data_IF_600260964248
#
_entry.id   IF_600260964248
#
_cell.length_a   1.000
_cell.length_b   1.000
_cell.length_c   1.000
_cell.angle_alpha   90.00
_cell.angle_beta   90.00
_cell.angle_gamma   90.00
#
_symmetry.space_group_name_H-M   'P 1'
#
loop_
_entity.id
_entity.type
_entity.pdbx_description
1 polymer ?
#
# COMPACT_ATOMS: atom_id res chain seq x y z
N UNK A 1 -13.31 -59.13 -14.60
CA UNK A 1 -13.48 -58.21 -15.64
C UNK A 1 -14.79 -57.00 -15.67
N UNK A 2 -15.96 -57.12 -14.74
CA UNK A 2 -16.29 -55.63 -14.42
C UNK A 2 -15.71 -54.52 -14.32
N UNK A 3 -14.97 -54.27 -13.67
CA UNK A 3 -14.36 -52.79 -12.99
C UNK A 3 -13.42 -52.09 -14.97
N UNK A 4 -13.37 -52.66 -15.48
CA UNK A 4 -13.27 -51.92 -16.60
C UNK A 4 -14.48 -51.85 -17.92
N UNK A 5 -15.20 -52.59 -17.64
CA UNK A 5 -16.60 -51.38 -19.01
C UNK A 5 -17.08 -50.59 -17.95
N UNK A 6 -17.13 -50.23 -16.27
CA UNK A 6 -17.70 -49.17 -15.96
C UNK A 6 -16.56 -47.79 -15.94
N UNK A 7 -15.54 -47.96 -15.90
CA UNK A 7 -14.05 -46.77 -16.37
C UNK A 7 -14.75 -46.54 -17.99
N UNK A 8 -14.67 -47.10 -18.67
CA UNK A 8 -14.89 -47.28 -20.23
C UNK A 8 -16.32 -46.36 -20.30
N UNK A 9 -17.53 -46.52 -19.74
CA UNK A 9 -18.79 -46.09 -19.73
C UNK A 9 -18.84 -44.89 -19.39
N UNK A 10 -17.80 -44.31 -18.23
CA UNK A 10 -17.70 -43.08 -17.34
C UNK A 10 -16.91 -42.43 -18.40
N UNK A 11 -15.58 -42.35 -18.91
CA UNK A 11 -14.73 -41.76 -19.83
C UNK A 11 -15.86 -41.61 -21.14
N UNK A 12 -16.61 -42.20 -21.87
CA UNK A 12 -17.50 -41.94 -23.17
C UNK A 12 -18.32 -40.83 -22.52
N UNK A 13 -18.92 -40.81 -20.95
CA UNK A 13 -20.04 -39.80 -20.79
C UNK A 13 -19.44 -38.62 -20.67
N UNK A 14 -17.85 -38.61 -19.96
CA UNK A 14 -17.17 -37.34 -20.03
C UNK A 14 -16.61 -36.61 -21.44
N UNK A 15 -16.26 -37.28 -22.29
CA UNK A 15 -16.16 -37.26 -24.02
C UNK A 15 -17.34 -36.60 -24.41
N UNK A 16 -18.26 -36.94 -24.40
CA UNK A 16 -19.87 -36.56 -24.82
C UNK A 16 -20.22 -35.53 -24.31
N UNK A 17 -19.54 -34.83 -22.91
CA UNK A 17 -19.98 -33.60 -22.29
C UNK A 17 -18.91 -32.94 -22.67
N UNK A 18 -17.63 -32.87 -23.35
CA UNK A 18 -16.68 -32.32 -23.73
C UNK A 18 -17.44 -31.62 -25.20
N UNK A 19 -17.76 -32.91 -26.02
CA UNK A 19 -18.37 -32.84 -27.61
C UNK A 19 -19.17 -30.68 -27.10
N UNK A 20 -20.22 -31.01 -26.17
CA UNK A 20 -21.27 -29.74 -25.50
C UNK A 20 -20.47 -29.01 -25.61
N UNK A 21 -19.26 -28.68 -25.02
CA UNK A 21 -18.15 -27.28 -24.67
C UNK A 21 -17.62 -26.86 -25.79
N UNK A 22 -17.43 -27.47 -27.40
CA UNK A 22 -16.66 -27.16 -27.90
C UNK A 22 -17.99 -27.27 -29.53
N UNK A 23 -19.19 -27.05 -29.06
CA UNK A 23 -19.71 -26.66 -30.29
C UNK A 23 -20.24 -25.23 -29.92
N UNK A 24 -20.18 -24.36 -31.26
CA UNK A 24 -20.60 -23.37 -32.56
C UNK A 24 -20.59 -22.69 -31.27
N UNK A 25 -22.35 -22.92 -31.30
CA UNK A 25 -23.15 -21.90 -30.09
C UNK A 25 -23.03 -21.88 -28.82
N UNK A 26 -22.52 -23.41 -27.86
CA UNK A 26 -22.07 -23.07 -27.03
C UNK A 26 -20.39 -22.20 -26.63
N UNK A 27 -19.46 -21.96 -27.74
CA UNK A 27 -18.62 -21.51 -27.62
C UNK A 27 -18.78 -20.03 -27.68
N UNK A 28 -19.49 -19.57 -28.99
CA UNK A 28 -20.41 -18.23 -29.03
C UNK A 28 -21.16 -17.31 -27.75
N UNK A 29 -21.80 -18.49 -27.06
CA UNK A 29 -22.64 -17.73 -25.78
C UNK A 29 -21.78 -17.44 -24.27
N UNK A 30 -20.91 -18.63 -24.62
CA UNK A 30 -19.52 -18.68 -23.13
C UNK A 30 -18.69 -17.33 -23.79
N UNK A 31 -18.44 -16.97 -25.03
CA UNK A 31 -17.51 -15.91 -25.14
C UNK A 31 -18.81 -14.24 -25.12
N UNK A 32 -19.84 -14.94 -25.29
CA UNK A 32 -20.52 -13.22 -24.95
C UNK A 32 -20.67 -13.22 -23.79
N UNK A 33 -20.79 -14.20 -22.87
CA UNK A 33 -20.71 -14.33 -21.71
C UNK A 33 -20.07 -13.68 -20.99
N UNK A 34 -18.81 -14.65 -21.64
CA UNK A 34 -17.29 -13.79 -20.94
C UNK A 34 -17.21 -12.08 -21.63
N UNK A 35 -17.68 -11.57 -22.55
CA UNK A 35 -17.37 -10.51 -23.35
C UNK A 35 -18.37 -9.51 -21.99
N UNK A 36 -19.37 -9.68 -21.60
CA UNK A 36 -20.85 -9.13 -20.62
C UNK A 36 -19.99 -9.04 -19.48
N UNK A 37 -19.66 -9.84 -19.04
CA UNK A 37 -18.94 -10.47 -17.66
C UNK A 37 -17.47 -9.42 -17.24
N UNK A 38 -16.64 -9.54 -18.83
CA UNK A 38 -15.70 -8.46 -19.08
C UNK A 38 -16.16 -6.89 -18.67
N UNK A 39 -17.27 -6.58 -19.74
CA UNK A 39 -17.84 -5.14 -20.07
C UNK A 39 -18.03 -5.01 -18.31
N UNK A 40 -19.12 -5.56 -17.42
CA UNK A 40 -19.48 -5.41 -16.59
C UNK A 40 -18.18 -5.22 -15.18
N UNK A 41 -17.17 -6.14 -15.29
CA UNK A 41 -16.04 -6.33 -14.64
C UNK A 41 -15.00 -5.19 -14.78
N UNK A 42 -15.09 -4.29 -16.10
CA UNK A 42 -14.19 -3.35 -16.45
C UNK A 42 -15.35 -2.28 -16.83
N UNK A 43 -16.14 -2.03 -15.99
CA UNK A 43 -17.29 -1.07 -15.54
C UNK A 43 -16.21 0.18 -14.68
N UNK A 44 -15.33 1.07 -15.18
CA UNK A 44 -14.25 1.53 -14.72
C UNK A 44 -14.99 2.50 -13.50
N UNK A 45 -14.68 2.54 -12.45
CA UNK A 45 -15.13 3.77 -11.28
C UNK A 45 -14.05 4.81 -11.57
N UNK A 46 -14.75 5.94 -11.05
CA UNK A 46 -14.36 7.36 -11.27
C UNK A 46 -13.61 7.04 -9.40
N UNK A 47 -12.37 7.57 -8.92
CA UNK A 47 -12.16 7.48 -7.78
C UNK A 47 -12.87 8.90 -6.60
N UNK A 48 -13.12 8.36 -5.70
CA UNK A 48 -13.33 9.87 -4.63
C UNK A 48 -12.38 9.91 -4.42
N UNK A 49 -11.97 11.68 -4.71
CA UNK A 49 -11.06 12.58 -4.31
C UNK A 49 -11.89 13.30 -2.88
N UNK A 50 -11.17 13.11 -2.02
CA UNK A 50 -11.53 13.98 -0.81
C UNK A 50 -10.54 14.75 0.00
N UNK A 51 -10.37 16.04 -0.32
CA UNK A 51 -10.14 17.40 -0.38
C UNK A 51 -10.58 18.46 0.09
N UNK A 52 -10.18 19.72 0.57
CA UNK A 52 -10.54 21.52 0.73
C UNK A 52 -10.62 21.45 -0.60
N UNK A 53 -11.37 22.72 -1.59
CA UNK A 53 -11.46 23.27 -2.89
C UNK A 53 -10.04 23.26 -3.62
N UNK A 54 -9.21 24.06 -2.01
CA UNK A 54 -7.80 24.70 -3.38
C UNK A 54 -7.19 23.65 -3.08
N UNK A 55 -6.85 22.37 -2.70
CA UNK A 55 -6.09 21.23 -2.81
C UNK A 55 -6.64 20.63 -4.46
N UNK A 56 -7.86 20.18 -4.19
CA UNK A 56 -9.09 20.01 -5.27
C UNK A 56 -9.22 20.64 -6.54
N UNK A 57 -8.76 21.43 -6.85
CA UNK A 57 -8.50 22.78 -7.90
C UNK A 57 -7.32 22.47 -8.42
N UNK A 58 -6.16 22.23 -7.55
CA UNK A 58 -4.96 22.29 -8.06
C UNK A 58 -4.94 20.78 -8.44
N UNK A 59 -4.99 19.67 -7.77
CA UNK A 59 -5.06 18.27 -8.57
C UNK A 59 -5.89 18.21 -10.04
N UNK A 60 -6.89 18.87 -9.93
CA UNK A 60 -7.84 18.19 -11.20
C UNK A 60 -7.16 19.05 -11.99
N UNK A 61 -6.49 20.34 -12.04
CA UNK A 61 -5.92 21.11 -12.90
C UNK A 61 -4.75 19.97 -13.42
N UNK A 62 -3.86 19.71 -12.37
CA UNK A 62 -2.27 18.97 -12.58
C UNK A 62 -2.32 17.68 -12.63
N UNK A 63 -3.35 16.89 -12.22
CA UNK A 63 -3.51 15.81 -12.01
C UNK A 63 -4.56 14.98 -12.68
N UNK A 64 -4.72 14.70 -14.19
CA UNK A 64 -6.35 14.42 -14.26
C UNK A 64 -6.53 13.05 -13.72
N UNK A 65 -5.18 12.12 -13.57
CA UNK A 65 -5.54 10.84 -12.70
C UNK A 65 -6.65 10.63 -11.68
N UNK A 66 -6.76 12.20 -10.95
CA UNK A 66 -8.11 11.93 -10.04
C UNK A 66 -9.34 12.13 -10.23
N UNK A 67 -9.81 12.59 -11.37
CA UNK A 67 -10.94 12.57 -12.50
C UNK A 67 -11.25 11.27 -13.56
N UNK A 68 -9.69 10.12 -13.45
CA UNK A 68 -10.25 9.14 -14.68
C UNK A 68 -10.32 8.38 -14.01
N UNK A 69 -11.49 7.54 -15.12
CA UNK A 69 -12.00 6.23 -14.21
C UNK A 69 -10.83 5.02 -14.22
N UNK A 70 -10.38 4.95 -13.20
CA UNK A 70 -9.79 3.65 -12.99
C UNK A 70 -10.51 2.41 -13.18
N UNK A 71 -9.93 1.29 -14.01
CA UNK A 71 -10.52 0.01 -15.12
C UNK A 71 -9.70 -0.92 -14.22
N UNK A 72 -9.79 -1.48 -13.25
CA UNK A 72 -8.79 -2.42 -12.79
C UNK A 72 -8.93 -3.55 -13.61
N UNK A 73 -7.83 -4.59 -13.56
CA UNK A 73 -7.66 -5.97 -14.45
C UNK A 73 -8.76 -6.56 -14.37
N UNK A 74 -9.82 -7.10 -15.35
CA UNK A 74 -10.85 -7.43 -14.97
C UNK A 74 -10.69 -9.08 -15.03
N UNK A 75 -9.28 -10.09 -15.07
CA UNK A 75 -9.11 -11.15 -14.43
C UNK A 75 -8.79 -10.95 -12.91
N UNK A 76 -8.81 -10.11 -12.75
CA UNK A 76 -7.59 -9.51 -11.18
C UNK A 76 -8.57 -8.67 -10.65
N UNK A 77 -9.83 -8.78 -10.36
CA UNK A 77 -11.21 -8.12 -10.11
C UNK A 77 -11.09 -8.10 -8.34
N UNK A 78 -10.36 -8.79 -7.59
CA UNK A 78 -10.37 -8.22 -6.07
C UNK A 78 -9.23 -8.13 -5.26
N UNK A 79 -9.63 -7.51 -4.73
CA UNK A 79 -8.56 -6.61 -3.72
C UNK A 79 -7.09 -7.45 -3.21
N UNK A 80 -7.33 -8.83 -2.91
CA UNK A 80 -6.17 -9.55 -2.84
C UNK A 80 -5.43 -10.27 -3.90
N UNK A 81 -6.63 -10.51 -5.01
CA UNK A 81 -5.72 -10.75 -6.18
C UNK A 81 -5.07 -10.30 -6.45
N UNK A 82 -5.17 -8.76 -7.06
CA UNK A 82 -4.56 -7.59 -7.10
C UNK A 82 -3.64 -7.39 -6.59
N UNK A 83 -3.36 -7.47 -5.29
CA UNK A 83 -2.27 -7.43 -4.10
C UNK A 83 -1.01 -8.76 -4.33
N UNK A 84 -1.66 -9.87 -4.49
CA UNK A 84 -0.58 -10.67 -5.16
C UNK A 84 0.00 -11.15 -6.58
N UNK A 85 -0.73 -10.44 -7.14
CA UNK A 85 -0.84 -10.41 -8.74
C UNK A 85 0.64 -9.67 -8.76
N UNK A 86 0.20 -8.37 -8.07
CA UNK A 86 1.34 -7.15 -8.32
C UNK A 86 3.29 -7.94 -7.59
N UNK A 87 3.18 -8.46 -7.56
CA UNK A 87 4.23 -9.20 -6.72
C UNK A 87 5.19 -9.38 -8.05
N UNK A 88 4.43 -10.10 -9.33
CA UNK A 88 5.19 -10.63 -10.45
C UNK A 88 4.66 -9.31 -11.53
N UNK A 89 4.13 -8.54 -11.53
CA UNK A 89 3.76 -7.69 -12.10
C UNK A 89 4.50 -6.12 -11.91
N UNK A 90 5.55 -5.84 -12.58
CA UNK A 90 6.82 -4.95 -12.06
C UNK A 90 5.95 -3.89 -13.32
N UNK A 91 6.26 -2.43 -12.71
CA UNK A 91 6.05 -1.18 -13.67
C UNK A 91 7.04 -0.19 -12.82
N UNK A 92 7.13 0.43 -14.11
CA UNK A 92 7.93 1.90 -13.89
C UNK A 92 6.84 3.13 -14.28
N UNK A 93 6.81 3.96 -13.56
CA UNK A 93 6.12 5.25 -13.80
C UNK A 93 7.14 6.11 -14.91
N UNK A 94 6.40 6.76 -15.37
CA UNK A 94 7.29 7.63 -16.00
C UNK A 94 8.16 9.13 -15.97
N UNK A 95 8.69 8.84 -14.92
CA UNK A 95 8.77 10.47 -14.20
C UNK A 95 10.33 10.54 -14.50
N UNK A 96 10.70 11.96 -14.53
CA UNK A 96 11.88 12.50 -14.71
C UNK A 96 12.11 13.30 -13.70
N UNK A 97 13.36 12.51 -12.84
CA UNK A 97 14.29 12.69 -11.41
C UNK A 97 15.42 12.85 -11.57
N UNK A 98 15.44 13.90 -10.87
CA UNK A 98 17.67 14.06 -11.11
C UNK A 98 18.26 13.36 -10.23
N UNK A 99 17.64 13.05 -9.21
CA UNK A 99 18.31 11.90 -8.07
C UNK A 99 16.75 11.50 -7.58
N UNK A 100 17.10 9.89 -7.01
CA UNK A 100 16.49 8.80 -6.45
C UNK A 100 17.20 7.88 -5.19
N UNK A 101 16.48 8.52 -4.11
CA UNK A 101 17.14 7.58 -3.00
C UNK A 101 16.06 6.44 -2.70
N UNK A 102 16.48 5.59 -2.18
CA UNK A 102 15.98 4.49 -1.75
C UNK A 102 16.57 4.21 -0.33
N UNK A 103 15.11 4.44 0.58
CA UNK A 103 15.21 4.21 2.22
C UNK A 103 15.01 2.83 2.90
N UNK A 104 16.28 2.29 3.06
CA UNK A 104 16.10 0.91 3.81
C UNK A 104 16.32 0.91 5.17
N UNK A 105 14.94 0.52 5.87
CA UNK A 105 15.19 0.36 7.15
C UNK A 105 16.65 -0.58 7.98
N UNK A 106 16.93 0.32 8.76
CA UNK A 106 17.99 -0.58 9.64
C UNK A 106 17.43 -2.13 9.80
N UNK A 107 18.98 -2.73 9.76
CA UNK A 107 18.56 -4.87 9.14
C UNK A 107 18.26 -5.52 8.26
N UNK A 108 17.31 -3.98 7.15
CA UNK A 108 17.49 -4.57 5.94
C UNK A 108 18.40 -4.30 4.92
N UNK A 109 18.02 -4.70 3.75
CA UNK A 109 18.83 -4.11 2.82
C UNK A 109 20.25 -5.15 2.20
N UNK A 110 20.37 -6.13 3.49
CA UNK A 110 22.07 -6.92 3.11
C UNK A 110 22.44 -6.63 4.20
N UNK A 111 22.11 -5.33 4.94
CA UNK A 111 22.99 -4.50 6.24
C UNK A 111 23.24 -5.42 7.53
N UNK A 112 23.82 -5.86 7.99
CA UNK A 112 23.94 -6.10 9.73
C UNK A 112 23.21 -5.40 10.55
N UNK A 113 22.78 -5.58 11.69
CA UNK A 113 22.62 -4.58 12.25
C UNK A 113 23.87 -4.26 13.45
N UNK A 114 24.38 -3.11 13.91
CA UNK A 114 25.28 -2.92 15.17
C UNK A 114 24.50 -2.75 16.37
N UNK A 115 23.45 -2.47 16.68
CA UNK A 115 22.66 -2.30 17.45
C UNK A 115 21.18 -3.35 18.01
N UNK A 116 21.02 -3.80 18.88
CA UNK A 116 19.57 -4.54 18.82
C UNK A 116 18.14 -3.25 18.89
N UNK A 117 18.46 -2.55 18.12
CA UNK A 117 17.10 -1.44 17.86
C UNK A 117 17.07 -1.88 15.99
N UNK A 118 16.07 -2.32 15.87
CA UNK A 118 15.13 -2.68 14.50
C UNK A 118 14.43 -1.09 14.22
N UNK A 119 13.70 -1.55 13.35
CA UNK A 119 12.84 -0.39 12.80
C UNK A 119 11.11 -0.65 13.00
N UNK A 120 10.22 0.57 13.42
CA UNK A 120 8.74 -0.02 13.61
C UNK A 120 8.16 0.97 13.27
N UNK A 121 6.86 1.07 12.87
CA UNK A 121 5.72 1.99 12.10
C UNK A 121 5.72 3.47 12.82
N UNK A 122 5.81 3.57 14.03
CA UNK A 122 6.03 5.23 14.79
C UNK A 122 7.29 5.62 15.25
N UNK A 123 8.25 4.65 14.99
CA UNK A 123 10.34 5.64 14.86
C UNK A 123 10.28 5.95 14.07
N UNK A 124 10.41 7.41 14.08
CA UNK A 124 10.64 8.15 13.12
C UNK A 124 12.33 8.28 12.63
N UNK A 125 12.77 8.03 13.73
CA UNK A 125 14.11 8.43 14.24
C UNK A 125 15.32 8.77 12.53
N UNK A 126 14.90 7.48 12.03
CA UNK A 126 16.17 6.87 10.57
C UNK A 126 15.64 7.46 9.35
N UNK A 127 13.78 8.09 9.45
CA UNK A 127 13.92 9.07 8.06
C UNK A 127 14.40 10.36 8.57
N UNK A 128 14.11 10.76 9.45
CA UNK A 128 14.78 11.79 10.21
C UNK A 128 16.09 12.26 10.03
N UNK A 129 17.04 10.96 10.12
CA UNK A 129 18.06 11.39 9.96
C UNK A 129 18.40 11.33 8.37
N UNK A 130 18.10 10.25 7.38
CA UNK A 130 18.14 10.19 6.42
C UNK A 130 18.11 11.52 5.36
N UNK A 131 16.66 12.09 5.66
CA UNK A 131 15.94 13.21 5.17
C UNK A 131 17.48 14.76 6.01
N UNK A 132 17.64 14.72 6.85
CA UNK A 132 18.74 15.26 7.22
C UNK A 132 20.00 15.85 6.32
N UNK A 133 20.23 14.12 6.50
CA UNK A 133 21.60 14.15 5.96
C UNK A 133 21.75 14.76 3.88
N UNK A 134 20.29 14.39 3.67
CA UNK A 134 20.09 14.96 2.31
C UNK A 134 20.40 16.22 1.78
N UNK A 135 19.57 16.96 2.88
CA UNK A 135 19.23 18.25 2.79
C UNK A 135 20.98 19.05 3.45
N UNK A 136 21.96 18.27 3.80
CA UNK A 136 23.03 18.75 4.34
C UNK A 136 23.51 18.61 3.45
N UNK A 137 23.68 17.71 2.36
CA UNK A 137 24.89 17.07 1.43
C UNK A 137 23.96 18.18 -0.01
N UNK A 138 22.67 18.57 0.12
CA UNK A 138 22.00 19.15 -1.14
C UNK A 138 20.95 19.90 -0.62
N UNK A 139 21.31 21.02 0.31
CA UNK A 139 20.58 22.15 0.63
C UNK A 139 19.53 22.94 -0.42
N UNK A 140 20.22 22.97 -1.64
CA UNK A 140 19.57 24.11 -2.55
C UNK A 140 18.10 22.97 -3.42
N UNK A 141 18.17 21.31 -2.90
CA UNK A 141 17.63 20.36 -3.98
C UNK A 141 16.12 20.72 -3.41
N UNK A 142 14.78 21.06 -3.80
CA UNK A 142 14.05 20.37 -3.77
C UNK A 142 13.81 18.98 -3.22
N UNK A 143 12.68 18.32 -1.85
CA UNK A 143 12.68 17.33 -1.97
C UNK A 143 11.12 16.64 -1.35
N UNK A 144 10.98 15.52 -1.84
CA UNK A 144 9.53 15.14 -1.53
C UNK A 144 9.70 13.91 -0.93
N UNK A 145 8.96 13.08 -0.41
CA UNK A 145 8.78 11.72 -0.14
C UNK A 145 7.67 10.72 -0.67
N UNK A 146 7.96 10.03 -1.39
CA UNK A 146 7.01 8.58 -0.77
C UNK A 146 7.28 7.74 -0.59
N UNK A 147 5.85 7.19 0.11
CA UNK A 147 5.58 5.73 1.00
C UNK A 147 4.46 4.80 0.60
N UNK A 148 4.88 3.07 0.40
CA UNK A 148 3.83 2.78 0.17
C UNK A 148 3.50 1.65 2.01
N UNK A 149 2.34 1.46 2.06
CA UNK A 149 1.65 0.73 3.28
C UNK A 149 2.69 1.26 4.06
N UNK A 150 3.66 0.35 4.65
CA UNK A 150 3.89 0.78 6.24
C UNK A 150 5.51 1.84 6.25
N UNK A 151 5.55 2.36 4.83
CA UNK A 151 6.25 3.07 3.83
C UNK A 151 5.66 4.15 4.51
N UNK A 152 4.45 4.62 4.26
CA UNK A 152 3.73 5.26 3.96
C UNK A 152 2.89 6.11 5.45
N UNK A 153 3.00 4.66 6.63
CA UNK A 153 2.68 4.84 8.01
C UNK A 153 4.06 5.90 8.84
N UNK A 154 4.89 5.17 8.51
CA UNK A 154 6.29 5.82 8.95
C UNK A 154 6.50 7.30 8.15
N UNK A 155 6.11 7.83 7.03
CA UNK A 155 6.07 8.81 6.31
C UNK A 155 5.05 9.98 7.06
N UNK A 156 3.81 9.61 7.24
CA UNK A 156 3.11 10.21 8.03
C UNK A 156 3.18 10.58 9.39
N UNK A 157 4.10 9.70 10.02
CA UNK A 157 4.29 9.50 11.54
C UNK A 157 5.74 10.71 11.59
N UNK A 158 6.32 10.82 10.45
CA UNK A 158 7.40 11.46 10.31
C UNK A 158 6.81 13.08 10.16
N UNK A 159 6.15 13.02 9.26
CA UNK A 159 5.63 14.76 8.90
C UNK A 159 4.15 15.40 9.96
N UNK A 160 4.09 14.18 10.50
CA UNK A 160 2.92 14.81 11.86
C UNK A 160 4.72 15.37 12.56
N UNK A 161 5.12 14.90 12.83
CA UNK A 161 6.22 14.82 14.20
C UNK A 161 7.26 16.05 13.50
N UNK A 162 7.68 16.16 12.22
CA UNK A 162 8.66 17.47 12.03
C UNK A 162 7.55 18.34 11.48
N UNK A 163 6.07 18.69 11.22
CA UNK A 163 5.49 19.36 10.57
C UNK A 163 6.35 20.28 9.49
N UNK A 164 6.58 21.29 9.84
CA UNK A 164 7.61 22.16 9.18
C UNK A 164 8.47 22.35 8.73
N UNK A 165 9.25 21.37 10.01
CA UNK A 165 10.78 21.26 9.86
C UNK A 165 10.65 20.24 9.17
N UNK A 166 10.07 19.42 8.61
CA UNK A 166 10.43 18.00 7.40
C UNK A 166 11.32 18.14 6.37
N UNK A 167 11.86 19.27 5.94
CA UNK A 167 12.49 19.79 5.15
C UNK A 167 12.46 18.95 3.49
N UNK A 168 10.83 18.54 3.19
CA UNK A 168 9.61 18.18 2.42
C UNK A 168 8.90 19.23 1.46
N UNK A 169 8.46 19.06 0.44
CA UNK A 169 7.93 20.04 -0.26
C UNK A 169 6.61 19.46 0.10
N UNK A 170 6.22 18.24 -0.37
CA UNK A 170 4.97 17.05 -0.35
C UNK A 170 5.31 15.78 -0.01
N UNK A 171 4.37 14.84 0.15
CA UNK A 171 4.54 13.75 -0.09
C UNK A 171 3.68 13.17 -0.50
N UNK A 172 3.40 11.57 -1.01
CA UNK A 172 2.87 10.89 -1.47
C UNK A 172 2.91 9.35 -0.80
N UNK A 173 1.78 9.09 -0.70
CA UNK A 173 1.71 7.71 0.39
C UNK A 173 0.76 6.72 -0.66
N UNK A 174 0.78 5.52 -0.58
CA UNK A 174 -0.23 4.53 -1.36
C UNK A 174 -0.39 3.31 -0.34
N UNK A 175 -1.80 2.78 0.04
CA UNK A 175 -2.13 2.17 0.43
C UNK A 175 -1.88 2.00 2.34
N UNK A 176 -1.90 3.61 2.79
CA UNK A 176 -1.43 3.47 3.97
C UNK A 176 -2.59 2.69 4.97
N UNK A 177 -2.55 1.96 6.03
CA UNK A 177 -3.29 1.39 6.64
C UNK A 177 -3.72 2.24 7.97
N UNK A 178 -4.46 3.52 8.08
CA UNK A 178 -4.53 4.36 8.51
C UNK A 178 -4.63 4.09 10.62
N UNK A 179 -5.47 2.95 10.47
CA UNK A 179 -4.98 2.35 11.75
C UNK A 179 -4.90 1.27 12.12
N UNK A 180 -3.52 1.03 12.44
CA UNK A 180 -2.64 -0.39 13.01
C UNK A 180 -3.58 -1.43 13.91
N UNK A 181 -4.72 -1.24 14.48
CA UNK A 181 -5.15 -2.00 15.36
C UNK A 181 -6.74 -2.49 14.41
N UNK A 182 -7.26 -1.94 13.84
CA UNK A 182 -8.01 -2.16 12.65
C UNK A 182 -7.55 -3.33 11.74
N UNK A 183 -6.29 -2.58 11.17
CA UNK A 183 -5.39 -3.24 10.40
C UNK A 183 -5.25 -4.63 10.46
N UNK A 184 -4.31 -4.35 11.96
CA UNK A 184 -4.21 -5.97 12.23
C UNK A 184 -5.41 -6.73 12.83
N UNK A 185 -6.60 -6.47 12.85
CA UNK A 185 -7.46 -7.32 12.86
C UNK A 185 -8.19 -7.82 11.48
N UNK A 186 -8.11 -6.85 10.53
CA UNK A 186 -8.59 -7.20 9.53
C UNK A 186 -7.22 -8.30 9.00
N UNK A 187 -6.35 -8.39 9.12
CA UNK A 187 -5.35 -9.35 8.75
C UNK A 187 -6.11 -10.59 9.16
N UNK A 188 -5.89 -10.57 9.98
CA UNK A 188 -6.32 -11.46 11.45
C UNK A 188 -7.71 -12.41 10.68
N UNK A 189 -8.75 -12.32 10.03
CA UNK A 189 -9.46 -12.68 9.39
C UNK A 189 -9.22 -13.99 8.72
N UNK A 190 -9.77 -15.44 8.76
CA UNK A 190 -9.59 -16.45 7.88
C UNK A 190 -8.58 -16.74 7.45
N UNK A 191 -9.23 -16.18 5.64
CA UNK A 191 -8.48 -15.72 4.51
C UNK A 191 -7.04 -15.45 4.04
N UNK A 192 -7.50 -13.62 5.02
CA UNK A 192 -5.90 -12.41 5.13
C UNK A 192 -5.10 -13.39 6.13
N UNK A 193 -4.72 -14.03 6.80
CA UNK A 193 -4.34 -14.78 8.07
C UNK A 193 -3.59 -15.78 7.00
N UNK A 194 -4.42 -16.30 6.65
CA UNK A 194 -3.49 -17.78 5.56
C UNK A 194 -2.99 -16.80 4.19
N UNK A 195 -3.54 -15.98 3.62
CA UNK A 195 -2.78 -15.41 2.33
C UNK A 195 -1.61 -14.52 2.99
N UNK A 196 -1.47 -13.76 3.91
CA UNK A 196 -0.46 -12.30 4.56
C UNK A 196 -0.14 -12.82 5.35
N UNK A 197 -1.03 -12.62 6.45
CA UNK A 197 -0.19 -12.67 8.03
C UNK A 197 0.91 -13.29 8.73
N UNK A 198 0.48 -14.65 7.91
CA UNK A 198 1.55 -16.04 8.33
C UNK A 198 2.66 -15.53 7.26
N UNK A 199 2.49 -14.86 6.01
CA UNK A 199 4.07 -14.88 5.62
C UNK A 199 4.53 -13.53 5.91
N UNK A 200 3.76 -12.70 6.40
CA UNK A 200 4.26 -11.39 6.81
C UNK A 200 5.46 -11.70 8.30
N UNK A 201 4.26 -12.40 9.14
CA UNK A 201 5.51 -12.74 10.50
C UNK A 201 6.26 -13.52 10.53
N UNK A 202 6.20 -14.61 9.61
CA UNK A 202 7.82 -15.50 8.86
C UNK A 202 8.94 -14.29 8.71
N UNK A 203 8.68 -13.71 7.43
CA UNK A 203 9.58 -12.99 6.93
C UNK A 203 9.86 -11.86 8.00
N UNK A 204 9.37 -11.00 8.84
CA UNK A 204 9.87 -10.85 10.35
C UNK A 204 10.51 -11.56 11.38
N UNK A 205 9.76 -12.68 11.67
CA UNK A 205 10.47 -13.50 12.21
C UNK A 205 12.35 -14.08 11.58
N UNK A 206 12.20 -13.74 10.38
CA UNK A 206 13.52 -14.50 9.43
C UNK A 206 14.61 -13.15 9.96
N UNK A 207 13.75 -11.79 9.79
CA UNK A 207 14.52 -10.84 10.03
C UNK A 207 15.55 -10.66 11.67
N UNK A 208 14.39 -11.16 12.13
CA UNK A 208 15.38 -11.48 13.58
C UNK A 208 16.37 -12.61 13.53
N UNK A 209 16.18 -14.02 12.56
CA UNK A 209 16.92 -14.76 12.89
C UNK A 209 18.29 -14.06 12.09
N UNK A 210 18.50 -13.02 11.43
CA UNK A 210 19.65 -13.06 10.17
C UNK A 210 20.40 -11.81 11.70
N UNK A 211 20.13 -11.55 12.34
CA UNK A 211 20.34 -10.16 13.54
C UNK A 211 20.57 -11.05 14.82
N UNK A 212 20.24 -12.48 15.12
CA UNK A 212 19.92 -13.22 15.87
C UNK A 212 21.31 -12.34 16.91
N UNK A 213 22.68 -12.57 16.59
CA UNK A 213 24.05 -12.38 17.65
C UNK A 213 23.68 -11.17 18.36
N UNK A 214 23.19 -10.13 17.72
CA UNK A 214 22.86 -8.79 18.83
C UNK A 214 21.81 -8.46 19.37
N UNK A 215 20.75 -9.78 19.17
CA UNK A 215 19.68 -9.51 19.59
C UNK A 215 19.75 -10.16 20.72
N UNK A 216 20.15 -11.61 21.11
CA UNK A 216 19.82 -12.87 22.43
C UNK A 216 20.34 -11.96 23.16
N UNK A 217 21.55 -11.25 23.38
CA UNK A 217 22.48 -10.35 24.72
C UNK A 217 20.71 -9.87 25.51
N UNK A 218 19.51 -9.26 24.38
CA UNK A 218 18.95 -8.26 25.23
C UNK A 218 17.72 -8.75 25.01
N UNK A 219 17.11 -10.01 24.47
CA UNK A 219 15.83 -10.53 24.22
C UNK A 219 15.22 -12.09 23.87
N UNK A 220 14.36 -12.55 24.36
CA UNK A 220 14.35 -14.42 23.96
C UNK A 220 13.90 -14.24 22.68
N UNK A 221 15.05 -14.39 21.52
CA UNK A 221 14.83 -14.73 20.33
C UNK A 221 14.02 -15.63 20.09
N UNK A 222 14.04 -17.01 20.67
CA UNK A 222 13.62 -18.20 20.20
C UNK A 222 11.81 -17.90 21.17
N UNK A 223 11.49 -17.24 21.71
CA UNK A 223 10.02 -17.34 22.00
C UNK A 223 10.18 -15.70 21.06
N UNK A 224 10.54 -14.93 20.22
CA UNK A 224 9.89 -14.67 19.39
C UNK A 224 10.05 -15.32 17.95
N UNK A 225 10.56 -16.19 17.49
CA UNK A 225 10.41 -16.82 16.48
C UNK A 225 9.23 -17.71 16.37
N UNK A 226 8.88 -18.17 17.54
CA UNK A 226 7.37 -18.28 17.57
C UNK A 226 5.97 -18.18 17.28
N UNK A 227 6.32 -16.59 16.75
CA UNK A 227 5.25 -15.81 16.49
C UNK A 227 4.51 -16.13 14.64
N UNK A 228 3.21 -16.64 14.79
CA UNK A 228 2.77 -16.85 13.66
C UNK A 228 1.81 -15.77 12.91
N UNK A 229 1.55 -14.36 14.16
CA UNK A 229 1.11 -13.67 13.53
C UNK A 229 1.76 -12.29 13.62
N UNK A 230 1.35 -10.87 12.94
CA UNK A 230 2.12 -9.75 13.09
C UNK A 230 1.78 -8.97 14.51
N UNK A 231 0.30 -9.61 14.81
CA UNK A 231 0.20 -8.94 16.33
C UNK A 231 1.61 -9.85 17.30
N UNK A 232 1.13 -11.39 17.44
CA UNK A 232 2.44 -11.91 17.80
C UNK A 232 3.91 -11.34 17.90
N UNK A 233 4.04 -11.06 16.70
CA UNK A 233 5.74 -10.79 17.21
C UNK A 233 5.75 -9.13 17.19
N UNK A 234 4.65 -8.62 17.39
CA UNK A 234 5.02 -6.98 17.79
C UNK A 234 4.33 -6.97 19.34
N UNK A 235 4.31 -8.17 19.69
CA UNK A 235 3.64 -8.53 21.24
C UNK A 235 5.07 -8.95 21.71
N UNK A 236 5.52 -9.53 20.86
CA UNK A 236 7.25 -10.42 21.67
C UNK A 236 8.22 -9.52 21.32
N UNK A 237 8.21 -8.56 20.41
CA UNK A 237 9.67 -7.95 20.01
C UNK A 237 9.37 -6.59 20.20
N UNK A 238 8.50 -5.91 19.14
CA UNK A 238 8.14 -4.52 18.66
C UNK A 238 7.99 -3.61 19.91
N UNK A 239 6.71 -4.08 20.67
CA UNK A 239 6.31 -3.28 21.77
C UNK A 239 8.09 -3.66 23.04
N UNK A 240 8.54 -4.51 23.21
CA UNK A 240 9.40 -4.81 23.78
C UNK A 240 10.45 -4.25 23.57
N UNK A 241 10.87 -4.14 22.51
CA UNK A 241 12.09 -3.61 21.82
C UNK A 241 12.04 -1.94 21.75
N UNK A 242 10.60 -1.44 21.58
CA UNK A 242 10.84 0.07 22.15
C UNK A 242 9.78 0.75 23.07
N UNK A 243 10.18 0.04 23.85
CA UNK A 243 9.88 0.15 25.42
C UNK A 243 8.23 0.21 25.55
N UNK A 244 7.41 0.04 24.73
CA UNK A 244 5.69 0.14 25.00
C UNK A 244 5.09 -0.67 26.16
N UNK A 245 4.39 -0.42 26.82
CA UNK A 245 3.66 -1.04 27.85
C UNK A 245 2.70 -2.08 27.27
N UNK A 246 2.10 -1.78 26.34
CA UNK A 246 1.52 -3.05 25.23
C UNK A 246 1.31 -3.21 23.54
N UNK A 247 1.40 -3.79 22.96
CA UNK A 247 1.00 -3.65 22.05
C UNK A 247 0.48 -2.83 21.36
N UNK A 248 -0.88 -3.15 22.08
CA UNK A 248 -2.53 -1.67 21.98
C UNK A 248 -1.52 -0.48 21.70
N UNK A 249 -0.21 0.12 22.85
CA UNK A 249 -0.03 1.57 23.19
C UNK A 249 0.81 1.55 21.86
N UNK A 250 1.41 0.65 21.45
CA UNK A 250 2.51 0.65 19.91
C UNK A 250 1.40 0.73 18.65
N UNK A 251 0.46 0.19 18.43
CA UNK A 251 -0.74 0.39 17.35
C UNK A 251 -1.30 1.62 17.57
N UNK A 252 -1.49 2.34 19.14
CA UNK A 252 -2.28 3.83 18.51
C UNK A 252 -1.35 4.33 18.10
N UNK A 253 -0.07 4.84 18.77
CA UNK A 253 1.23 5.60 17.94
C UNK A 253 1.61 5.37 16.92
N UNK A 254 1.15 3.97 16.29
CA UNK A 254 2.00 3.57 15.09
C UNK A 254 1.03 4.34 13.91
N UNK A 255 -0.09 4.02 14.50
CA UNK A 255 -1.64 4.47 14.04
C UNK A 255 -1.67 5.98 13.04
N UNK A 256 -1.58 6.56 11.87
CA UNK A 256 -1.60 7.99 11.58
C UNK A 256 -2.95 8.70 11.79
N UNK A 257 -3.90 8.30 11.60
CA UNK A 257 -5.40 8.10 11.72
C UNK A 257 -5.51 9.39 12.60
N UNK A 258 -4.74 9.46 14.01
CA UNK A 258 -4.90 10.17 15.40
C UNK A 258 -3.89 11.33 15.08
N UNK A 259 -2.92 11.69 13.68
CA UNK A 259 -1.86 12.56 13.56
C UNK A 259 -2.10 13.28 12.76
N UNK A 260 -2.70 12.52 11.61
CA UNK A 260 -2.79 13.43 10.32
C UNK A 260 -2.96 14.76 10.18
N UNK A 261 -3.54 15.71 11.41
CA UNK A 261 -3.94 16.99 11.56
C UNK A 261 -3.02 17.68 11.62
N UNK A 262 -1.80 17.15 12.47
CA UNK A 262 -0.49 17.37 13.03
C UNK A 262 0.37 17.57 11.48
N UNK A 263 0.15 17.24 10.38
CA UNK A 263 0.56 17.27 8.86
C UNK A 263 0.75 19.03 8.51
N UNK A 264 1.70 19.04 8.12
CA UNK A 264 1.85 20.68 7.79
C UNK A 264 1.95 20.83 6.38
N UNK A 265 2.70 19.78 5.70
CA UNK A 265 2.79 19.94 4.09
C UNK A 265 1.98 19.55 2.72
N UNK A 266 1.87 19.64 1.97
CA UNK A 266 0.56 19.05 0.61
C UNK A 266 1.32 17.40 1.08
N UNK A 267 -0.03 16.37 0.89
CA UNK A 267 0.18 15.48 1.14
C UNK A 267 -0.89 14.86 0.17
N UNK A 268 -0.65 14.02 -0.80
CA UNK A 268 -1.37 12.66 -1.81
C UNK A 268 -1.51 11.77 -1.09
N UNK A 269 -2.71 11.33 -0.17
CA UNK A 269 -2.64 9.68 -0.33
C UNK A 269 -3.52 9.35 -1.21
N UNK A 270 -3.42 7.57 -1.93
CA UNK A 270 -3.90 6.50 -2.53
C UNK A 270 -4.17 5.43 -1.71
N UNK A 271 -5.52 4.96 -1.51
CA UNK A 271 -6.06 3.78 -0.79
C UNK A 271 -7.52 3.39 -1.95
N UNK A 272 -6.99 1.77 -1.54
CA UNK A 272 -8.71 1.53 -2.01
C UNK A 272 -9.45 0.96 -1.34
N UNK A 273 -10.57 0.43 -1.46
CA UNK A 273 -11.69 0.41 -0.92
C UNK A 273 -11.54 -1.13 -0.13
N UNK A 274 -11.56 -2.04 -1.18
CA UNK A 274 -10.87 -3.14 -1.15
C UNK A 274 -9.69 -3.86 -0.66
N UNK A 275 -9.06 -3.15 0.10
CA UNK A 275 -7.92 -3.33 0.74
C UNK A 275 -8.13 -4.25 1.60
N UNK A 276 -7.37 -5.65 1.87
CA UNK A 276 -7.13 -6.22 2.95
C UNK A 276 -6.39 -5.96 4.19
N UNK A 277 -5.60 -4.87 3.99
CA UNK A 277 -4.66 -4.48 4.96
C UNK A 277 -5.17 -2.90 5.45
N UNK A 278 -5.51 -2.27 5.09
CA UNK A 278 -6.60 -0.85 5.45
C UNK A 278 -7.96 -0.99 5.09
N UNK A 279 -8.78 -1.26 5.96
CA UNK A 279 -10.16 -1.47 5.97
C UNK A 279 -10.50 0.15 5.74
N UNK A 280 -11.96 -0.04 4.40
CA UNK A 280 -12.34 1.46 4.24
C UNK A 280 -12.78 2.29 5.51
N UNK A 281 -13.35 1.64 6.48
CA UNK A 281 -13.70 2.37 7.58
C UNK A 281 -12.85 3.37 8.43
N UNK A 282 -11.59 2.76 7.86
CA UNK A 282 -10.29 3.71 8.98
C UNK A 282 -10.03 4.91 8.20
N UNK A 283 -10.08 4.50 7.04
CA UNK A 283 -9.44 6.09 6.13
C UNK A 283 -10.43 7.50 6.18
N UNK A 284 -9.37 8.11 6.75
CA UNK A 284 -9.72 9.43 7.71
C UNK A 284 -10.62 10.39 6.79
N UNK A 285 -11.56 10.28 6.12
CA UNK A 285 -12.32 11.19 4.94
C UNK A 285 -13.03 12.47 5.69
N UNK A 286 -13.46 12.43 6.84
CA UNK A 286 -13.62 13.28 7.62
C UNK A 286 -12.57 14.38 7.72
N UNK A 287 -11.57 14.07 8.29
CA UNK A 287 -10.16 14.59 8.64
C UNK A 287 -9.51 15.32 7.33
N UNK A 288 -9.88 14.50 6.20
CA UNK A 288 -8.64 15.25 5.31
C UNK A 288 -10.13 15.81 4.32
N UNK A 289 -11.24 16.06 4.50
CA UNK A 289 -12.23 17.24 4.32
C UNK A 289 -11.60 18.42 4.93
N UNK A 290 -11.61 18.46 5.98
CA UNK A 290 -11.07 19.76 6.55
C UNK A 290 -9.89 20.24 6.60
N UNK A 291 -8.38 19.47 6.68
CA UNK A 291 -7.34 19.76 6.41
C UNK A 291 -7.02 20.16 4.91
N UNK A 292 -6.75 21.21 5.01
CA UNK A 292 -6.20 22.57 3.76
C UNK A 292 -4.51 21.70 2.74
N UNK A 293 -4.13 21.20 3.21
CA UNK A 293 -3.00 19.99 2.95
C UNK A 293 -2.87 19.06 3.00
N UNK A 294 -3.86 17.74 2.48
CA UNK A 294 -4.28 16.69 2.77
C UNK A 294 -5.12 16.28 1.85
N UNK A 295 -4.91 15.19 0.53
CA UNK A 295 -5.64 15.08 -0.03
C UNK A 295 -5.86 13.88 -0.41
N UNK A 296 -7.01 12.20 -0.19
CA UNK A 296 -7.12 11.55 -0.69
C UNK A 296 -7.93 11.35 -1.94
N UNK A 297 -6.93 10.29 -2.31
CA UNK A 297 -7.84 9.56 -3.94
C UNK A 297 -8.37 8.19 -3.49
N UNK A 298 -9.54 7.67 -3.56
CA UNK A 298 -9.95 6.66 -3.01
C UNK A 298 -10.56 6.01 -4.23
N UNK A 299 -10.17 5.04 -4.48
CA UNK A 299 -10.67 3.51 -5.76
C UNK A 299 -11.52 2.81 -5.05
N UNK A 300 -12.83 2.12 -5.72
CA UNK A 300 -13.32 1.11 -5.17
C UNK A 300 -12.84 -0.27 -5.05
N UNK A 301 -11.32 -0.44 -5.98
CA UNK A 301 -10.51 -1.22 -6.00
C UNK A 301 -9.32 -1.17 -6.10
N UNK A 302 -8.51 -1.88 -5.86
CA UNK A 302 -6.74 -1.83 -6.38
C UNK A 302 -5.92 -2.69 -5.38
N UNK A 303 -6.70 -3.05 -4.33
CA UNK A 303 -5.86 -4.22 -3.04
C UNK A 303 -5.19 -3.27 -2.49
N UNK A 304 -3.96 -4.06 -1.65
CA UNK A 304 -3.18 -3.21 -1.16
C UNK A 304 -1.84 -2.55 -1.95
N UNK A 305 -1.49 -3.20 -3.00
CA UNK A 305 -0.34 -2.55 -3.92
C UNK A 305 -0.75 -2.47 -4.96
N UNK A 306 -1.84 -3.16 -5.19
CA UNK A 306 -2.10 -3.64 -7.16
C UNK A 306 -2.76 -2.46 -8.14
N UNK A 307 -3.31 -1.78 -7.65
CA UNK A 307 -4.09 -1.04 -8.96
C UNK A 307 -3.59 -0.86 -9.94
N UNK A 308 -3.88 -2.17 -10.81
CA UNK A 308 -3.60 -2.84 -12.10
C UNK A 308 -4.70 -2.58 -12.88
N UNK A 309 -4.55 -1.96 -14.20
CA UNK A 309 -5.42 -1.67 -14.99
C UNK A 309 -5.31 -2.42 -16.27
N UNK A 310 -6.00 -2.08 -17.30
CA UNK A 310 -5.91 -3.39 -18.63
C UNK A 310 -6.27 -4.80 -18.40
N UNK A 311 -6.89 -5.09 -19.70
CA UNK A 311 -6.26 -6.72 -19.66
C UNK A 311 -5.12 -7.29 -19.42
N UNK A 312 -4.33 -6.72 -20.28
CA UNK A 312 -2.79 -7.25 -19.91
C UNK A 312 -2.17 -5.82 -19.51
N UNK A 313 -1.96 -5.76 -17.93
CA UNK A 313 -1.05 -5.17 -16.94
C UNK A 313 -0.06 -4.89 -17.44
N UNK A 314 0.91 -4.45 -18.43
CA UNK A 314 1.99 -4.54 -18.89
C UNK A 314 2.58 -2.94 -18.66
N UNK A 315 1.60 -1.77 -18.06
CA UNK A 315 2.66 -0.74 -18.91
C UNK A 315 2.29 -0.50 -16.95
N UNK A 316 1.95 1.06 -17.34
CA UNK A 316 1.65 2.10 -16.64
C UNK A 316 0.25 1.81 -15.34
N UNK A 317 0.37 1.53 -14.05
CA UNK A 317 -0.55 1.21 -13.33
C UNK A 317 -1.44 2.21 -12.84
N UNK A 318 -2.60 2.17 -11.95
CA UNK A 318 -2.89 4.28 -11.85
C UNK A 318 -2.37 4.55 -10.95
N UNK A 319 -1.91 3.89 -9.95
CA UNK A 319 -0.96 4.28 -9.08
C UNK A 319 0.57 5.12 -9.40
N UNK A 320 1.12 4.12 -10.67
CA UNK A 320 1.90 4.88 -11.23
C UNK A 320 1.43 5.79 -12.22
N UNK A 321 0.26 6.21 -12.80
CA UNK A 321 0.34 7.31 -13.47
C UNK A 321 -0.10 8.31 -12.39
N UNK A 322 -0.89 8.74 -11.51
CA UNK A 322 -0.99 8.89 -10.67
C UNK A 322 0.21 9.65 -9.76
N UNK A 323 0.91 8.69 -9.44
CA UNK A 323 1.94 9.17 -9.07
C UNK A 323 3.21 10.01 -9.50
N UNK A 324 3.21 9.64 -11.00
CA UNK A 324 4.08 10.72 -11.79
C UNK A 324 3.50 11.54 -12.05
N UNK A 325 2.27 12.21 -11.95
CA UNK A 325 1.40 13.32 -12.46
C UNK A 325 1.48 14.48 -11.03
N UNK A 326 1.76 13.34 -9.73
CA UNK A 326 1.69 14.61 -8.95
C UNK A 326 2.77 14.71 -8.34
N UNK A 327 4.23 14.10 -9.05
CA UNK A 327 5.47 14.94 -8.60
C UNK A 327 6.18 15.67 -9.90
N UNK A 328 5.54 15.29 -10.65
CA UNK A 328 5.51 16.57 -11.91
C UNK A 328 4.78 17.61 -11.66
N UNK A 329 3.56 17.82 -10.89
CA UNK A 329 3.03 19.12 -10.44
C UNK A 329 3.99 19.65 -9.07
N UNK A 330 4.23 18.23 -8.21
CA UNK A 330 4.74 19.57 -6.94
C UNK A 330 6.41 20.01 -7.68
N UNK A 331 7.00 19.29 -8.66
CA UNK A 331 8.05 19.80 -9.19
C UNK A 331 8.00 21.54 -9.61
N UNK A 332 6.63 21.17 -10.49
CA UNK A 332 6.91 22.57 -11.55
C UNK A 332 5.98 23.08 -11.00
N UNK A 333 5.20 23.45 -10.33
CA UNK A 333 3.80 24.09 -9.22
C UNK A 333 3.93 24.03 -8.22
N UNK A 334 5.15 23.86 -7.58
CA UNK A 334 4.81 23.41 -5.52
C UNK A 334 5.08 25.21 -5.20
N UNK A 335 4.96 26.04 -5.92
CA UNK A 335 4.59 27.30 -5.35
C UNK A 335 3.31 27.43 -5.14
N UNK A 336 2.04 26.84 -6.50
CA UNK A 336 0.82 27.13 -6.71
C UNK A 336 0.46 26.12 -5.64
N UNK A 337 0.70 25.00 -5.23
CA UNK A 337 0.56 24.48 -4.52
C UNK A 337 0.81 24.71 -3.06
N UNK A 338 1.39 25.18 -2.60
CA UNK A 338 1.48 25.66 -1.49
C UNK A 338 0.62 26.83 -1.11
N UNK A 339 0.06 27.71 -2.13
CA UNK A 339 -0.35 28.76 -1.76
C UNK A 339 -1.55 28.40 -1.56
N UNK A 340 -2.48 27.10 -2.36
CA UNK A 340 -3.65 26.96 -2.11
C UNK A 340 -4.13 26.08 -1.23
N UNK A 341 -2.69 25.77 -0.57
CA UNK A 341 -2.84 24.09 0.49
C UNK A 341 -3.11 25.37 1.84
N UNK A 342 -2.68 26.70 1.83
CA UNK A 342 -2.57 27.84 2.66
C UNK A 342 -3.81 28.72 3.02
N UNK A 343 -4.38 29.39 1.65
CA UNK A 343 -4.78 30.32 1.05
C UNK A 343 -6.48 30.39 1.37
N UNK A 344 -7.17 28.82 1.17
CA UNK A 344 -8.33 28.69 0.99
C UNK A 344 -9.13 28.10 1.97
N UNK A 345 -9.09 28.82 3.50
CA UNK A 345 -10.15 28.56 4.41
C UNK A 345 -10.80 29.39 4.75
#
# INVERSE_FOLDING_TARGET
MPIATTLLTHAETWLGRLDYLFKPGTVVLGAAAAFLCYRWRSKGETPILVCNDGFREFLERRCPAVKERYCPTPWCWGGRLQTLVRVVIKSSPHVTYRKVVVFNNRGFGGEELLTPVTFCAANTSDLEHVVSHIKQQLPQTPLMAAGVSLGGILLLNYLARMGRKSGLLAAFTVSVSWNTVESCASLEKPLNKILFNYHLASNLCQAITRHRKVLEPVIDVDYILKSRTIREFDERYTSVMFGYKTCKDYYHDASPFYKLPSTTIPVLCLNAADDPFSPEHTIPVESARRLPNVALVITARGGHVGFLEGFFPQGESYMDRLFGQFIWAVFEHGKDLAEMCITKN
#
